data_IF_435244327288
#
_entry.id   IF_435244327288
#
_cell.length_a   1.000
_cell.length_b   1.000
_cell.length_c   1.000
_cell.angle_alpha   90.00
_cell.angle_beta   90.00
_cell.angle_gamma   90.00
#
_symmetry.space_group_name_H-M   'P 1'
#
loop_
_entity.id
_entity.type
_entity.pdbx_description
1 polymer ?
#
# COMPACT_ATOMS: atom_id res chain seq x y z
N UNK A 1 1.79 -3.81 7.58
CA UNK A 1 0.83 -2.40 8.01
C UNK A 1 1.93 -1.38 7.46
N UNK A 2 1.34 -0.60 6.35
CA UNK A 2 2.31 0.42 5.79
C UNK A 2 1.57 1.64 6.30
N UNK A 3 1.90 2.35 7.22
CA UNK A 3 1.16 3.54 8.39
C UNK A 3 1.27 4.76 7.48
N UNK A 4 0.58 5.75 7.52
CA UNK A 4 0.77 7.09 6.47
C UNK A 4 2.25 7.70 7.40
N UNK A 5 2.99 7.24 8.40
CA UNK A 5 3.87 7.90 9.06
C UNK A 5 5.65 7.21 8.31
N UNK A 6 5.01 6.21 7.00
CA UNK A 6 6.72 5.49 6.46
C UNK A 6 7.66 6.03 5.85
N UNK A 7 7.55 6.89 5.23
CA UNK A 7 8.16 8.09 4.39
C UNK A 7 8.33 7.34 3.49
N UNK A 8 7.50 6.74 2.49
CA UNK A 8 7.32 6.50 1.02
C UNK A 8 7.20 7.10 0.30
N UNK A 9 8.12 7.86 -0.82
CA UNK A 9 7.77 8.42 -2.01
C UNK A 9 6.87 7.55 -2.62
N UNK A 10 6.19 8.00 -3.57
CA UNK A 10 5.75 7.16 -4.86
C UNK A 10 5.91 7.93 -6.24
N UNK A 11 5.99 6.85 -7.29
CA UNK A 11 5.84 7.38 -8.22
C UNK A 11 5.39 6.99 -9.55
N UNK A 12 4.38 7.07 -10.25
CA UNK A 12 3.98 6.21 -11.54
C UNK A 12 5.26 6.81 -12.30
N UNK A 13 4.82 5.54 -13.14
CA UNK A 13 6.13 5.45 -14.24
C UNK A 13 5.21 4.85 -15.65
N UNK A 14 5.31 5.26 -17.00
CA UNK A 14 5.33 4.66 -18.25
C UNK A 14 6.54 4.99 -18.98
N UNK A 15 7.29 4.03 -18.85
CA UNK A 15 8.67 3.71 -19.86
C UNK A 15 7.90 3.77 -21.86
N UNK A 16 9.01 3.70 -22.03
CA UNK A 16 8.59 3.59 -23.92
C UNK A 16 8.79 2.04 -24.08
N UNK A 17 7.99 1.97 -24.68
CA UNK A 17 7.58 0.65 -25.62
C UNK A 17 8.36 0.11 -26.57
N UNK A 18 10.14 0.89 -26.82
CA UNK A 18 10.52 0.95 -28.03
C UNK A 18 11.47 -0.18 -28.60
N UNK A 19 11.80 -0.10 -30.15
CA UNK A 19 12.50 -1.61 -30.66
C UNK A 19 12.93 -2.13 -30.49
N UNK A 20 12.74 -3.58 -30.39
CA UNK A 20 13.10 -4.57 -29.97
C UNK A 20 14.67 -5.11 -30.69
N UNK A 21 14.80 -4.42 -31.75
CA UNK A 21 15.56 -4.89 -32.95
C UNK A 21 16.38 -4.03 -33.60
N UNK A 22 16.64 -2.91 -33.03
CA UNK A 22 17.97 -1.82 -33.11
C UNK A 22 18.79 -1.79 -31.66
N UNK A 23 20.16 -1.86 -32.58
CA UNK A 23 21.53 -2.05 -31.47
C UNK A 23 21.25 -0.97 -30.27
N UNK A 24 21.05 -0.98 -28.85
CA UNK A 24 21.71 -0.56 -28.26
C UNK A 24 20.64 0.92 -27.30
N UNK A 25 19.94 0.85 -26.38
CA UNK A 25 19.76 1.89 -25.52
C UNK A 25 17.86 1.65 -24.93
N UNK A 26 16.52 0.85 -25.53
CA UNK A 26 15.48 1.36 -25.58
C UNK A 26 14.71 0.71 -24.48
N UNK A 27 15.19 0.83 -22.82
CA UNK A 27 14.44 0.29 -21.54
C UNK A 27 14.84 1.41 -20.92
N UNK A 28 13.80 2.09 -21.16
CA UNK A 28 14.17 3.79 -20.17
C UNK A 28 13.15 3.57 -18.61
N UNK A 29 12.89 2.35 -18.86
CA UNK A 29 12.53 2.16 -17.16
C UNK A 29 13.02 1.97 -16.05
N UNK A 30 14.45 1.23 -16.25
CA UNK A 30 15.68 1.00 -14.72
C UNK A 30 16.06 2.58 -15.09
N UNK A 31 16.67 3.47 -16.03
CA UNK A 31 17.07 4.93 -16.26
C UNK A 31 16.08 5.92 -15.24
N UNK A 32 14.93 5.66 -15.32
CA UNK A 32 13.70 6.39 -14.70
C UNK A 32 13.85 6.01 -13.22
N UNK A 33 13.92 4.90 -12.41
CA UNK A 33 13.37 4.73 -11.56
C UNK A 33 15.29 4.76 -10.55
N UNK A 34 16.27 4.84 -11.33
CA UNK A 34 17.47 5.28 -10.68
C UNK A 34 17.13 6.99 -10.68
N UNK A 35 16.56 7.54 -11.30
CA UNK A 35 16.76 9.43 -11.24
C UNK A 35 15.62 9.36 -10.32
N UNK A 36 14.56 8.32 -9.79
CA UNK A 36 13.54 8.56 -9.08
C UNK A 36 14.04 8.07 -7.64
N UNK A 37 14.89 7.18 -7.61
CA UNK A 37 15.71 6.63 -6.42
C UNK A 37 16.49 8.00 -6.00
N UNK A 38 17.01 8.80 -7.19
CA UNK A 38 18.27 9.85 -6.59
C UNK A 38 17.88 10.73 -5.95
N UNK A 39 16.29 11.60 -6.59
CA UNK A 39 14.81 12.28 -5.95
C UNK A 39 14.67 12.17 -4.88
N UNK A 40 14.63 11.08 -4.55
CA UNK A 40 14.15 10.56 -3.05
C UNK A 40 15.03 10.98 -2.00
N UNK A 41 16.34 10.59 -2.58
CA UNK A 41 17.72 10.66 -1.57
C UNK A 41 17.88 12.35 -1.25
N UNK A 42 17.90 12.63 -2.28
CA UNK A 42 17.69 14.23 -2.09
C UNK A 42 17.14 14.97 -1.42
N UNK A 43 15.63 14.69 -1.53
CA UNK A 43 14.62 14.93 -0.48
C UNK A 43 14.79 14.07 1.17
N UNK A 44 15.60 13.34 1.59
CA UNK A 44 16.26 12.56 2.55
C UNK A 44 14.86 11.48 2.82
N UNK A 45 14.10 11.24 1.87
CA UNK A 45 13.04 10.35 2.09
C UNK A 45 14.09 8.86 1.59
N UNK A 46 13.69 8.18 2.37
CA UNK A 46 14.65 7.19 2.75
C UNK A 46 14.31 5.51 1.82
N UNK A 47 12.67 5.78 2.02
CA UNK A 47 11.93 4.80 1.11
C UNK A 47 11.03 5.04 -0.20
N UNK A 48 11.32 4.57 -1.23
CA UNK A 48 10.50 5.12 -2.66
C UNK A 48 9.65 3.25 -3.32
N UNK A 49 8.64 3.99 -4.09
CA UNK A 49 8.20 2.84 -4.86
C UNK A 49 7.80 3.43 -6.41
N UNK A 50 8.18 3.14 -7.12
CA UNK A 50 7.92 3.33 -8.79
C UNK A 50 7.44 2.40 -9.20
N UNK A 51 6.05 2.53 -9.40
CA UNK A 51 4.99 1.65 -9.97
C UNK A 51 4.10 2.24 -11.49
N UNK A 52 4.08 1.24 -12.31
CA UNK A 52 3.00 1.63 -13.39
C UNK A 52 3.66 0.51 -14.81
N UNK A 53 3.64 1.04 -16.00
CA UNK A 53 4.01 0.49 -17.09
C UNK A 53 5.07 0.40 -17.53
N UNK A 54 5.98 -0.40 -17.40
CA UNK A 54 7.07 -0.37 -17.63
C UNK A 54 7.79 -1.11 -19.12
N UNK A 55 6.66 -1.24 -19.71
CA UNK A 55 6.61 -1.94 -21.60
C UNK A 55 7.99 -2.76 -21.55
N UNK A 56 8.00 -3.83 -20.62
CA UNK A 56 9.19 -5.34 -20.52
C UNK A 56 8.68 -6.44 -19.28
N UNK A 57 8.78 -7.00 -19.58
CA UNK A 57 9.00 -8.81 -18.53
C UNK A 57 9.83 -7.72 -17.33
N UNK A 58 9.09 -8.25 -16.26
CA UNK A 58 10.08 -7.85 -14.98
C UNK A 58 11.87 -8.54 -14.92
N UNK A 59 11.64 -9.51 -15.60
CA UNK A 59 13.29 -10.41 -15.45
C UNK A 59 14.23 -9.85 -16.44
N UNK A 60 13.68 -8.74 -17.29
CA UNK A 60 14.67 -8.31 -18.73
C UNK A 60 15.55 -7.33 -17.93
N UNK A 61 14.51 -6.08 -16.54
CA UNK A 61 15.07 -5.41 -16.04
C UNK A 61 16.13 -5.54 -15.07
N UNK A 62 16.26 -6.72 -14.50
CA UNK A 62 17.46 -7.23 -13.98
C UNK A 62 18.91 -6.89 -14.11
N UNK A 63 19.07 -6.66 -12.65
CA UNK A 63 20.69 -6.13 -12.87
C UNK A 63 21.04 -4.39 -13.49
N UNK A 64 19.70 -3.96 -13.99
CA UNK A 64 20.02 -2.65 -13.56
C UNK A 64 19.55 -0.93 -13.01
N UNK A 65 18.98 -1.63 -12.26
CA UNK A 65 18.15 -0.95 -10.77
C UNK A 65 19.12 -0.67 -9.91
N UNK A 66 19.14 -0.10 -8.81
CA UNK A 66 19.30 0.59 -7.84
C UNK A 66 19.83 -0.93 -6.78
N UNK A 67 20.95 -0.51 -6.58
CA UNK A 67 21.28 -1.67 -5.49
C UNK A 67 20.13 -1.72 -4.02
N UNK A 68 19.58 -3.32 -3.62
CA UNK A 68 18.65 -3.70 -2.88
C UNK A 68 17.26 -3.93 -3.47
N UNK A 69 16.71 -3.05 -4.85
CA UNK A 69 15.40 -2.94 -5.42
C UNK A 69 15.08 -4.72 -5.30
N UNK A 70 13.79 -4.02 -5.08
CA UNK A 70 12.59 -5.56 -5.33
C UNK A 70 11.54 -5.21 -6.14
N UNK A 71 11.48 -6.21 -6.60
CA UNK A 71 10.16 -6.51 -8.20
C UNK A 71 9.06 -6.99 -7.38
N UNK A 72 7.99 -6.19 -7.50
CA UNK A 72 6.94 -6.89 -7.01
C UNK A 72 5.84 -6.56 -8.11
N UNK A 73 5.24 -7.88 -8.83
CA UNK A 73 5.27 -8.27 -9.75
C UNK A 73 3.34 -9.32 -9.63
N UNK A 74 2.50 -9.29 -10.28
CA UNK A 74 1.73 -10.26 -10.64
C UNK A 74 1.90 -11.88 -10.79
N UNK A 75 2.96 -11.83 -11.93
CA UNK A 75 3.55 -13.10 -11.92
C UNK A 75 2.46 -13.64 -13.55
N UNK A 76 1.74 -12.62 -14.00
CA UNK A 76 0.64 -12.90 -14.85
C UNK A 76 0.67 -11.56 -16.02
N UNK A 77 -0.04 -11.86 -17.09
CA UNK A 77 -0.10 -11.12 -18.11
C UNK A 77 -0.97 -9.83 -17.76
N UNK A 78 -0.29 -8.50 -17.43
CA UNK A 78 -0.87 -7.34 -17.56
C UNK A 78 -1.55 -6.41 -18.42
N UNK A 79 -1.36 -7.34 -19.48
CA UNK A 79 -1.82 -6.31 -20.96
C UNK A 79 -2.26 -7.50 -22.21
N UNK A 80 -2.93 -7.19 -23.05
CA UNK A 80 -3.63 -8.25 -24.18
C UNK A 80 -2.55 -9.24 -25.16
N UNK A 81 -1.55 -8.72 -25.00
CA UNK A 81 -0.67 -8.94 -25.85
C UNK A 81 0.37 -10.08 -24.99
N UNK A 82 -0.16 -10.62 -23.56
CA UNK A 82 0.60 -11.77 -23.35
C UNK A 82 1.98 -10.98 -22.14
N UNK A 83 2.11 -10.03 -22.19
CA UNK A 83 3.37 -9.77 -21.76
C UNK A 83 2.98 -8.94 -19.87
N UNK A 84 4.08 -9.19 -19.05
CA UNK A 84 3.82 -8.75 -17.63
C UNK A 84 4.45 -7.10 -17.75
N UNK A 85 3.94 -6.49 -18.37
CA UNK A 85 4.24 -4.79 -18.66
C UNK A 85 4.22 -3.51 -17.25
N UNK A 86 3.18 -4.17 -16.22
CA UNK A 86 2.69 -3.12 -15.29
C UNK A 86 2.95 -4.25 -13.75
N UNK A 87 4.58 -3.11 -13.41
CA UNK A 87 4.86 -4.47 -12.14
C UNK A 87 5.43 -2.76 -10.75
N UNK A 88 5.92 -2.80 -10.10
CA UNK A 88 6.67 -2.01 -8.99
C UNK A 88 7.68 -2.35 -8.78
N UNK A 89 8.72 -1.64 -8.41
CA UNK A 89 10.10 -1.35 -8.24
C UNK A 89 10.11 -0.57 -6.54
N UNK A 90 10.55 -1.26 -5.94
CA UNK A 90 11.12 -0.65 -4.16
C UNK A 90 12.15 -1.16 -3.65
N UNK A 91 12.50 -0.12 -3.17
CA UNK A 91 13.63 -0.44 -1.80
C UNK A 91 13.02 -0.66 -0.68
N UNK A 92 12.04 -0.77 -0.77
CA UNK A 92 11.03 -1.35 0.68
C UNK A 92 10.76 -2.69 0.50
N UNK A 93 11.12 -3.65 1.87
CA UNK A 93 11.31 -5.16 2.10
C UNK A 93 9.89 -5.11 2.77
N UNK A 94 8.71 -5.90 1.85
CA UNK A 94 7.55 -6.34 2.66
C UNK A 94 6.42 -7.33 2.08
N UNK A 95 6.23 -7.80 2.28
CA UNK A 95 5.21 -9.05 2.05
C UNK A 95 3.73 -8.84 1.86
N UNK A 96 3.68 -7.38 2.17
CA UNK A 96 2.13 -6.95 2.74
C UNK A 96 1.85 -5.75 1.02
N UNK A 97 2.52 -6.13 0.16
CA UNK A 97 2.27 -4.96 -0.97
C UNK A 97 1.81 -6.61 -2.37
N UNK A 98 1.54 -6.07 -3.21
CA UNK A 98 1.16 -7.19 -3.94
C UNK A 98 0.79 -6.44 -5.48
N UNK A 99 0.70 -7.39 -6.35
CA UNK A 99 0.73 -6.32 -7.81
C UNK A 99 -0.29 -8.38 -8.26
N UNK A 100 -1.33 -7.63 -8.83
CA UNK A 100 -2.44 -8.61 -9.17
C UNK A 100 -3.34 -8.52 -10.72
N UNK A 101 -3.75 -8.80 -10.99
CA UNK A 101 -4.57 -8.90 -12.28
C UNK A 101 -6.66 -9.17 -12.05
N UNK A 102 -7.09 -7.79 -12.58
CA UNK A 102 -8.39 -7.88 -12.31
C UNK A 102 -9.13 -8.21 -13.71
N UNK A 103 -10.16 -7.89 -13.59
CA UNK A 103 -11.21 -8.44 -14.85
C UNK A 103 -10.81 -6.62 -15.22
N UNK A 104 -10.36 -7.32 -17.24
CA UNK A 104 -10.63 -6.16 -17.78
C UNK A 104 -11.32 -5.61 -17.92
N UNK A 105 -11.45 -4.32 -17.78
CA UNK A 105 -12.59 -2.98 -17.86
C UNK A 105 -12.80 -2.46 -19.25
N UNK A 106 -11.82 -3.01 -20.19
CA UNK A 106 -12.20 -2.22 -21.67
C UNK A 106 -10.61 -1.58 -21.82
N UNK A 107 -9.56 -1.97 -20.74
CA UNK A 107 -8.08 -1.42 -21.12
C UNK A 107 -7.48 -2.51 -21.71
N UNK A 108 -6.37 -2.08 -22.46
CA UNK A 108 -5.59 -2.60 -22.81
C UNK A 108 -4.06 -3.31 -21.78
N UNK A 109 -4.50 -2.29 -20.96
CA UNK A 109 -3.43 -2.65 -19.50
C UNK A 109 -4.30 -2.73 -18.12
N UNK A 110 -4.64 -3.75 -17.69
CA UNK A 110 -5.16 -4.49 -16.09
C UNK A 110 -4.29 -4.62 -14.89
N UNK A 111 -3.03 -4.21 -14.33
CA UNK A 111 -3.08 -4.02 -12.83
C UNK A 111 -3.47 -3.82 -12.26
N UNK A 112 -3.60 -4.32 -10.90
CA UNK A 112 -4.02 -3.91 -9.50
C UNK A 112 -3.11 -3.65 -8.56
N UNK A 113 -2.67 -2.50 -8.21
CA UNK A 113 -1.50 -2.36 -6.97
C UNK A 113 -2.18 -2.35 -5.55
N UNK A 114 -2.04 -3.11 -4.59
CA UNK A 114 -2.57 -2.94 -3.56
C UNK A 114 -1.65 -3.86 -2.54
N UNK A 115 -1.97 -2.68 -1.11
CA UNK A 115 -1.41 -4.30 0.30
C UNK A 115 -2.50 -5.06 0.76
N UNK A 116 -1.70 -6.37 0.51
CA UNK A 116 -2.26 -7.37 1.05
C UNK A 116 -2.74 -7.05 2.50
N UNK A 117 -4.05 -6.06 2.57
CA UNK A 117 -4.64 -6.58 3.88
C UNK A 117 -5.23 -7.86 4.28
N UNK A 118 -4.44 -8.67 5.40
CA UNK A 118 -5.20 -9.95 5.51
C UNK A 118 -6.33 -9.39 6.08
N UNK A 119 -7.28 -9.47 5.51
CA UNK A 119 -8.75 -9.58 6.42
C UNK A 119 -8.69 -9.85 7.89
N UNK A 120 -7.99 -9.40 8.86
CA UNK A 120 -8.41 -9.10 10.24
C UNK A 120 -10.05 -8.70 10.02
N UNK A 121 -11.19 -9.40 10.69
CA UNK A 121 -12.30 -8.81 10.99
C UNK A 121 -12.35 -7.55 11.67
N UNK A 122 -13.18 -6.83 11.66
CA UNK A 122 -13.05 -5.54 13.08
C UNK A 122 -11.93 -5.47 14.00
N UNK A 123 -10.94 -5.00 13.79
CA UNK A 123 -9.82 -5.49 14.58
C UNK A 123 -10.52 -4.66 16.37
N UNK A 124 -10.09 -5.79 17.14
CA UNK A 124 -10.30 -5.02 18.52
C UNK A 124 -9.59 -3.56 18.86
N UNK A 125 -9.44 -2.60 18.83
CA UNK A 125 -9.26 -1.83 19.48
C UNK A 125 -9.14 -1.58 20.99
N UNK A 126 -8.52 -0.86 21.78
CA UNK A 126 -8.25 0.34 22.98
C UNK A 126 -8.63 1.26 22.61
N UNK A 127 -9.68 1.61 23.34
CA UNK A 127 -10.05 3.76 22.98
C UNK A 127 -9.27 4.07 24.63
N UNK A 128 -8.13 4.57 24.45
CA UNK A 128 -7.89 5.58 25.77
C UNK A 128 -7.70 6.56 25.90
N UNK A 129 -8.11 7.32 27.19
CA UNK A 129 -8.38 9.18 27.03
C UNK A 129 -6.66 9.26 27.40
N UNK A 130 -6.36 10.18 26.79
CA UNK A 130 -5.31 11.33 26.33
C UNK A 130 -5.30 11.99 27.69
N UNK A 131 -6.48 12.31 28.52
CA UNK A 131 -6.23 12.79 29.64
C UNK A 131 -6.10 12.24 30.89
N UNK A 132 -6.92 10.87 31.06
CA UNK A 132 -6.91 10.34 31.84
C UNK A 132 -5.72 9.05 32.42
N UNK A 133 -5.91 9.00 31.03
CA UNK A 133 -5.31 7.30 30.45
C UNK A 133 -5.87 5.65 30.86
N UNK A 134 -7.40 5.78 31.21
CA UNK A 134 -8.23 4.89 31.49
C UNK A 134 -8.55 4.63 30.42
N UNK A 135 -9.08 3.41 30.08
CA UNK A 135 -9.68 3.04 28.85
C UNK A 135 -11.30 2.94 28.50
N UNK A 136 -12.00 3.01 27.50
CA UNK A 136 -13.32 2.87 27.55
C UNK A 136 -13.49 1.80 28.03
N UNK A 137 -14.54 1.55 28.39
CA UNK A 137 -15.15 0.26 29.18
C UNK A 137 -16.80 0.01 28.90
N UNK A 138 -17.63 -1.12 28.99
CA UNK A 138 -18.69 -1.35 29.41
C UNK A 138 -18.67 -1.37 30.73
N UNK A 139 -19.82 -0.71 31.88
CA UNK A 139 -19.92 -1.08 32.82
C UNK A 139 -20.44 -2.99 33.47
N UNK A 140 -19.37 -3.42 34.14
CA UNK A 140 -19.72 -4.79 34.62
C UNK A 140 -20.03 -5.94 33.49
N UNK A 141 -19.58 -5.69 32.53
CA UNK A 141 -19.80 -6.04 31.18
C UNK A 141 -21.34 -6.59 30.61
N UNK A 142 -22.04 -5.50 31.31
CA UNK A 142 -23.45 -5.84 31.01
C UNK A 142 -23.67 -5.58 29.85
N UNK A 143 -25.00 -6.21 28.80
CA UNK A 143 -25.77 -5.69 27.86
C UNK A 143 -26.69 -5.33 28.05
N UNK A 144 -27.40 -5.45 29.06
CA UNK A 144 -28.78 -4.68 29.26
C UNK A 144 -28.86 -3.27 29.02
N UNK A 145 -29.86 -2.99 28.58
CA UNK A 145 -30.23 -1.95 28.17
C UNK A 145 -29.93 -0.22 29.39
N UNK A 146 -29.62 0.56 28.67
CA UNK A 146 -28.69 1.19 29.83
C UNK A 146 -27.71 1.23 30.14
N UNK A 147 -27.36 0.13 29.87
CA UNK A 147 -25.42 -0.37 30.76
C UNK A 147 -24.86 1.06 30.29
N UNK A 148 -24.21 1.93 30.95
CA UNK A 148 -23.21 3.13 31.01
C UNK A 148 -22.25 2.30 30.44
N UNK A 149 -21.43 3.32 29.76
CA UNK A 149 -19.96 2.96 29.36
C UNK A 149 -19.07 4.30 29.86
N UNK A 150 -17.65 3.65 30.59
CA UNK A 150 -17.08 4.34 31.50
C UNK A 150 -15.71 4.16 30.96
N UNK A 151 -14.83 4.89 31.63
CA UNK A 151 -13.71 5.04 32.16
C UNK A 151 -13.24 3.74 33.29
N UNK A 152 -12.20 2.95 32.84
CA UNK A 152 -11.93 1.99 33.79
C UNK A 152 -10.35 1.76 33.23
N UNK A 153 -9.32 1.16 34.49
CA UNK A 153 -8.04 0.81 34.57
C UNK A 153 -8.60 -0.61 33.69
N UNK A 154 -7.01 -0.83 32.94
CA UNK A 154 -6.56 -1.30 31.80
C UNK A 154 -6.47 -2.66 33.22
N UNK A 155 -7.46 -4.20 33.31
CA UNK A 155 -7.43 -5.12 33.60
C UNK A 155 -7.43 -6.69 32.50
N UNK A 156 -7.23 -6.34 31.51
CA UNK A 156 -7.49 -7.27 30.13
C UNK A 156 -8.92 -8.16 30.01
N UNK A 157 -9.80 -7.84 30.80
CA UNK A 157 -11.14 -8.16 30.40
C UNK A 157 -11.69 -7.76 29.29
N UNK A 158 -12.71 -8.17 27.95
CA UNK A 158 -13.21 -8.33 27.12
C UNK A 158 -13.85 -6.94 26.47
N UNK A 159 -14.89 -6.21 28.12
CA UNK A 159 -16.01 -5.60 27.59
C UNK A 159 -15.40 -3.94 27.70
N UNK A 160 -13.96 -4.12 26.51
CA UNK A 160 -13.42 -2.51 26.50
C UNK A 160 -12.73 -2.95 24.79
N UNK A 161 -13.12 -3.90 24.25
CA UNK A 161 -12.67 -4.50 22.85
C UNK A 161 -13.41 -4.02 22.36
N UNK A 162 -12.92 -2.85 21.54
CA UNK A 162 -13.75 -1.90 20.36
C UNK A 162 -13.60 -2.19 18.93
N UNK A 163 -14.69 -2.67 18.40
CA UNK A 163 -14.52 -2.80 16.86
C UNK A 163 -15.18 -1.55 16.01
N UNK A 164 -14.15 -0.85 15.31
CA UNK A 164 -14.69 -0.29 14.28
C UNK A 164 -15.79 -0.32 13.15
N UNK A 165 -17.04 -0.24 13.16
CA UNK A 165 -17.87 -1.00 11.94
C UNK A 165 -18.05 0.86 11.04
N UNK A 166 -16.93 0.46 10.22
CA UNK A 166 -16.87 1.59 9.06
C UNK A 166 -18.30 1.27 8.06
N UNK A 167 -19.01 1.85 8.60
CA UNK A 167 -20.38 1.90 7.12
C UNK A 167 -19.85 2.62 6.42
N UNK A 168 -19.43 2.69 4.62
CA UNK A 168 -19.46 2.37 3.35
C UNK A 168 -20.24 3.27 3.25
N UNK A 169 -20.04 5.12 3.37
CA UNK A 169 -20.57 5.83 2.92
C UNK A 169 -19.60 7.02 2.33
N UNK A 170 -19.09 6.45 1.33
CA UNK A 170 -18.37 7.75 0.11
C UNK A 170 -18.91 9.02 0.63
N UNK A 171 -18.25 10.29 1.21
CA UNK A 171 -18.03 11.05 0.52
C UNK A 171 -17.04 11.95 1.22
N UNK A 172 -15.91 12.31 0.42
CA UNK A 172 -15.33 13.09 0.56
C UNK A 172 -15.58 14.71 1.28
N UNK A 173 -14.67 14.87 2.43
CA UNK A 173 -14.78 16.08 3.17
C UNK A 173 -15.39 16.05 4.66
N UNK A 174 -14.45 15.50 5.67
CA UNK A 174 -14.53 15.90 6.83
C UNK A 174 -12.76 16.69 7.29
N UNK A 175 -12.59 18.03 7.20
CA UNK A 175 -11.61 18.42 7.61
C UNK A 175 -11.68 18.82 9.05
N UNK A 176 -11.45 17.80 10.43
CA UNK A 176 -10.85 18.52 11.54
C UNK A 176 -9.64 19.89 11.70
N UNK A 177 -9.78 20.82 11.76
CA UNK A 177 -8.87 21.75 11.62
C UNK A 177 -8.77 21.91 13.40
N UNK A 178 -8.16 22.03 13.67
CA UNK A 178 -7.19 22.36 15.14
C UNK A 178 -8.21 23.54 15.88
#
# INVERSE_FOLDING_TARGET
>A
MVRSADHVLFASVHASAGNRNGGGRDADGPPLVRRFAAAAATRRIARWVALGDFNRDPGEQNGRLPAGTRIYNSEQATQRSEGELDYMFSNVDTQTWQATVEANRGSDHWPYFGSLQAGAGPRDLTVTSGLSGLNLDVFHESLGDGTHVIQYHTTGATNRLWAWSGTASESAGARCTA
#
